data_IF_311599872000
#
_entry.id   IF_311599872000
#
_cell.length_a   1.000
_cell.length_b   1.000
_cell.length_c   1.000
_cell.angle_alpha   90.00
_cell.angle_beta   90.00
_cell.angle_gamma   90.00
#
_symmetry.space_group_name_H-M   'P 1'
#
loop_
_entity.id
_entity.type
_entity.pdbx_description
1 polymer ?
#
# COMPACT_ATOMS: atom_id res chain seq x y z
N UNK A 1 6.13 -16.99 22.14
CA UNK A 1 5.26 -16.57 21.27
C UNK A 1 5.37 -16.74 19.74
N UNK A 2 4.92 -18.30 19.67
CA UNK A 2 5.63 -18.65 18.11
C UNK A 2 4.64 -17.84 16.58
N UNK A 3 5.11 -16.61 16.50
CA UNK A 3 4.52 -15.48 16.06
C UNK A 3 4.42 -16.13 14.33
N UNK A 4 3.11 -16.66 13.65
CA UNK A 4 2.61 -17.40 12.62
C UNK A 4 2.75 -16.29 11.45
N UNK A 5 3.69 -16.01 10.88
CA UNK A 5 3.77 -14.52 9.96
C UNK A 5 2.64 -14.64 8.75
N UNK A 6 1.70 -15.80 8.73
CA UNK A 6 0.77 -15.65 7.62
C UNK A 6 -0.68 -14.99 8.50
N UNK A 7 -0.42 -15.11 9.73
CA UNK A 7 -1.64 -14.53 10.60
C UNK A 7 -1.34 -13.11 10.55
N UNK A 8 -0.46 -12.93 10.84
CA UNK A 8 0.48 -11.02 10.96
C UNK A 8 0.30 -10.21 9.54
N UNK A 9 0.15 -11.46 8.91
CA UNK A 9 0.07 -10.72 7.01
C UNK A 9 -1.27 -10.85 6.95
N UNK A 10 -1.98 -11.66 7.27
CA UNK A 10 -3.84 -11.39 6.95
C UNK A 10 -4.29 -10.20 8.01
N UNK A 11 -3.99 -10.04 9.16
CA UNK A 11 -4.40 -9.09 9.97
C UNK A 11 -3.84 -7.75 9.66
N UNK A 12 -2.74 -7.65 8.74
CA UNK A 12 -1.70 -6.17 8.22
C UNK A 12 -2.73 -6.15 6.71
N UNK A 13 -3.49 -6.96 5.96
CA UNK A 13 -4.34 -6.98 5.02
C UNK A 13 -5.55 -6.80 5.18
N UNK A 14 -6.28 -7.12 6.43
CA UNK A 14 -7.60 -6.16 6.61
C UNK A 14 -7.81 -5.14 7.56
N UNK A 15 -6.41 -4.75 7.76
CA UNK A 15 -6.54 -3.85 8.66
C UNK A 15 -6.33 -2.57 7.20
N UNK A 16 -5.39 -2.43 6.37
CA UNK A 16 -5.37 -1.97 4.64
C UNK A 16 -6.25 -1.95 4.07
N UNK A 17 -7.34 -2.57 4.14
CA UNK A 17 -8.67 -3.01 3.31
C UNK A 17 -9.44 -2.06 4.23
N UNK A 18 -9.60 -1.73 5.49
CA UNK A 18 -10.75 -1.26 6.31
C UNK A 18 -9.91 0.27 5.77
N UNK A 19 -8.85 0.63 5.91
CA UNK A 19 -8.17 2.17 5.88
C UNK A 19 -8.58 2.66 4.30
N UNK A 20 -8.69 1.69 3.33
CA UNK A 20 -8.98 2.05 2.01
C UNK A 20 -10.10 2.54 1.86
N UNK A 21 -11.32 1.13 2.50
CA UNK A 21 -12.60 1.92 2.26
C UNK A 21 -12.94 3.07 3.15
N UNK A 22 -12.45 2.99 4.31
CA UNK A 22 -12.61 4.76 5.40
C UNK A 22 -12.15 6.06 4.16
N UNK A 23 -11.37 5.66 3.61
CA UNK A 23 -10.97 6.78 2.11
C UNK A 23 -11.67 7.20 1.30
N UNK A 24 -12.48 6.16 0.34
CA UNK A 24 -13.52 5.57 -0.25
C UNK A 24 -14.80 6.56 0.17
N UNK A 25 -15.41 6.26 1.53
CA UNK A 25 -16.29 7.01 2.13
C UNK A 25 -16.49 8.05 2.58
N UNK A 26 -15.17 9.02 2.40
CA UNK A 26 -14.47 10.20 2.92
C UNK A 26 -15.00 11.37 1.24
N UNK A 27 -14.82 10.07 0.34
CA UNK A 27 -15.04 10.75 -1.18
C UNK A 27 -16.64 11.44 -1.34
N UNK A 28 -17.19 12.74 -1.83
CA UNK A 28 -18.05 13.31 -2.34
C UNK A 28 -18.31 13.00 -3.23
N UNK A 29 -18.93 11.96 -4.22
CA UNK A 29 -19.13 11.33 -5.38
C UNK A 29 -20.35 11.95 -5.73
N UNK A 30 -21.16 13.06 -4.97
CA UNK A 30 -22.10 14.05 -6.13
C UNK A 30 -20.74 15.05 -6.76
N UNK A 31 -19.91 15.61 -5.97
CA UNK A 31 -19.16 16.54 -7.04
C UNK A 31 -17.19 15.61 -6.31
N UNK A 32 -16.77 14.98 -7.41
CA UNK A 32 -16.12 13.98 -7.19
C UNK A 32 -14.35 15.67 -7.58
N UNK A 33 -14.97 16.54 -8.13
CA UNK A 33 -13.74 17.59 -8.46
C UNK A 33 -13.68 18.53 -7.11
N UNK A 34 -14.36 18.48 -5.91
CA UNK A 34 -14.35 19.35 -4.46
C UNK A 34 -12.94 19.41 -4.26
N UNK A 35 -12.55 20.52 -3.39
CA UNK A 35 -10.89 20.82 -3.20
C UNK A 35 -11.52 19.72 -2.14
N UNK A 36 -12.03 19.57 -1.42
CA UNK A 36 -12.45 19.08 -0.06
C UNK A 36 -12.20 17.12 -0.27
N UNK A 37 -11.82 17.15 -1.48
CA UNK A 37 -12.00 15.39 -1.99
C UNK A 37 -10.35 15.15 -1.97
N UNK A 38 -9.43 16.24 -1.99
CA UNK A 38 -8.16 16.43 -2.16
C UNK A 38 -7.38 15.40 -1.14
N UNK A 39 -7.83 15.40 0.01
CA UNK A 39 -7.50 14.44 1.24
C UNK A 39 -7.89 12.88 0.79
N UNK A 40 -8.98 13.00 0.21
CA UNK A 40 -9.44 11.44 0.06
C UNK A 40 -8.54 10.86 -0.84
N UNK A 41 -8.40 11.67 -2.05
CA UNK A 41 -7.62 11.22 -3.29
C UNK A 41 -6.43 10.84 -3.16
N UNK A 42 -5.70 11.91 -2.30
CA UNK A 42 -4.33 11.05 -1.79
C UNK A 42 -4.33 10.13 -0.78
N UNK A 43 -5.59 9.97 0.13
CA UNK A 43 -5.35 8.47 0.77
C UNK A 43 -4.83 7.39 -0.03
N UNK A 44 -6.48 7.43 -0.93
CA UNK A 44 -6.37 6.48 -1.86
C UNK A 44 -4.85 5.96 -2.68
N UNK A 45 -4.37 7.35 -3.19
CA UNK A 45 -3.39 7.21 -4.16
C UNK A 45 -2.01 7.05 -2.98
N UNK A 46 -1.53 7.35 -2.24
CA UNK A 46 -0.37 6.71 -1.19
C UNK A 46 -1.37 5.47 -0.67
N UNK A 47 -2.34 5.02 -0.62
CA UNK A 47 -2.68 3.14 -0.44
C UNK A 47 -2.27 2.40 -1.50
N UNK A 48 -2.56 2.86 -2.82
CA UNK A 48 -1.82 2.15 -4.11
C UNK A 48 -0.54 2.40 -4.49
N UNK A 49 -0.09 3.36 -3.98
CA UNK A 49 1.30 3.50 -3.65
C UNK A 49 2.31 2.39 -2.93
N UNK A 50 2.13 2.22 -1.80
CA UNK A 50 2.31 0.90 -0.63
C UNK A 50 2.10 -0.34 -1.08
N UNK A 51 0.75 -0.51 -1.78
CA UNK A 51 0.27 -1.67 -2.40
C UNK A 51 1.25 -1.85 -3.89
N UNK A 52 1.89 -1.23 -4.54
CA UNK A 52 2.24 -1.40 -5.39
C UNK A 52 3.80 -1.18 -5.20
N UNK A 53 4.51 -0.79 -4.28
CA UNK A 53 5.70 -0.86 -3.67
C UNK A 53 5.78 -1.91 -2.97
N UNK A 54 5.18 -2.96 -2.30
CA UNK A 54 5.01 -4.05 -1.43
C UNK A 54 5.12 -5.36 -2.85
N UNK A 55 4.25 -4.91 -3.66
CA UNK A 55 4.22 -6.11 -5.33
C UNK A 55 5.33 -5.91 -5.40
N UNK A 56 6.01 -5.01 -6.15
CA UNK A 56 7.42 -4.78 -6.77
C UNK A 56 8.40 -5.48 -6.70
N UNK A 57 8.73 -7.07 -6.40
CA UNK A 57 9.67 -7.89 -5.64
C UNK A 57 11.19 -6.68 -6.34
N UNK A 58 11.78 -6.58 -5.09
CA UNK A 58 12.82 -6.23 -5.00
C UNK A 58 13.67 -7.55 -6.07
N UNK A 59 13.57 -6.65 -7.07
CA UNK A 59 14.57 -7.08 -8.09
C UNK A 59 16.14 -6.32 -7.43
N UNK A 60 16.89 -7.15 -6.19
CA UNK A 60 18.04 -6.64 -6.36
C UNK A 60 18.73 -6.91 -7.37
N UNK A 61 19.08 -5.91 -8.19
CA UNK A 61 20.38 -6.14 -9.12
C UNK A 61 21.36 -6.84 -8.82
N UNK A 62 20.94 -8.27 -9.20
CA UNK A 62 22.04 -9.12 -9.52
C UNK A 62 22.75 -8.30 -10.70
N UNK A 63 23.27 -7.38 -11.02
CA UNK A 63 24.47 -6.69 -11.30
C UNK A 63 25.94 -7.30 -10.63
N UNK A 64 26.66 -8.02 -10.28
CA UNK A 64 27.71 -8.47 -10.66
C UNK A 64 28.26 -8.90 -9.31
N UNK A 65 28.56 -10.19 -8.83
CA UNK A 65 29.30 -10.93 -8.06
C UNK A 65 30.70 -10.34 -8.14
N UNK A 66 31.36 -10.60 -7.43
CA UNK A 66 33.22 -9.49 -7.07
C UNK A 66 34.30 -10.79 -8.00
N UNK A 67 35.16 -10.23 -8.47
CA UNK A 67 36.42 -10.87 -8.77
C UNK A 67 37.54 -10.70 -7.92
N UNK A 68 37.92 -10.60 -6.90
CA UNK A 68 39.32 -10.82 -6.40
C UNK A 68 40.20 -11.14 -7.76
N UNK A 69 41.15 -11.02 -7.65
CA UNK A 69 42.71 -11.40 -7.53
C UNK A 69 43.79 -10.39 -7.62
#
# INVERSE_FOLDING_TARGET
MKRNPKKIKNIITLLFVAFLVFWLFQINWDNLFNKDNSGAFLGVFIGIMIVVSLQIPNKQSEDEVPEKH
#
